data_IF_081942776507
#
_entry.id   IF_081942776507
#
_cell.length_a   1.000
_cell.length_b   1.000
_cell.length_c   1.000
_cell.angle_alpha   90.00
_cell.angle_beta   90.00
_cell.angle_gamma   90.00
#
_symmetry.space_group_name_H-M   'P 1'
#
loop_
_entity.id
_entity.type
_entity.pdbx_description
1 polymer ?
#
# COMPACT_ATOMS: atom_id res chain seq x y z
N UNK A 1 -11.20 14.08 -16.20
CA UNK A 1 -11.62 13.20 -15.07
C UNK A 1 -9.89 13.52 -14.52
N UNK A 2 -10.43 13.78 -12.81
CA UNK A 2 -9.63 14.13 -11.81
C UNK A 2 -8.33 13.09 -12.33
N UNK A 3 -7.49 13.62 -12.21
CA UNK A 3 -5.74 13.32 -12.00
C UNK A 3 -5.44 13.67 -10.27
N UNK A 4 -4.06 12.77 -10.21
CA UNK A 4 -3.38 13.22 -8.97
C UNK A 4 -3.20 14.82 -9.16
N UNK A 5 -3.29 16.02 -10.17
CA UNK A 5 -2.53 17.26 -10.08
C UNK A 5 -3.78 18.19 -9.34
N UNK A 6 -5.32 17.30 -9.51
CA UNK A 6 -6.77 17.80 -9.15
C UNK A 6 -6.89 17.86 -7.42
N UNK A 7 -5.72 16.88 -6.51
CA UNK A 7 -5.70 16.86 -5.29
C UNK A 7 -5.60 17.52 -4.59
N UNK A 8 -7.01 18.10 -3.96
CA UNK A 8 -7.16 19.37 -2.82
C UNK A 8 -5.77 18.88 -1.90
N UNK A 9 -5.33 19.06 -1.67
CA UNK A 9 -3.86 19.15 -0.36
C UNK A 9 -3.49 20.19 -0.31
N UNK A 10 -3.08 20.58 1.18
CA UNK A 10 -3.18 21.79 1.48
C UNK A 10 -1.14 22.32 1.40
N UNK A 11 -1.08 23.46 1.81
CA UNK A 11 0.51 23.72 1.43
C UNK A 11 1.71 23.20 2.91
N UNK A 12 1.05 22.05 3.56
CA UNK A 12 1.78 21.32 3.84
C UNK A 12 2.37 19.65 3.65
N UNK A 13 1.84 19.67 2.60
CA UNK A 13 2.01 18.49 1.82
C UNK A 13 3.13 18.67 0.61
N UNK A 14 4.31 17.52 0.62
CA UNK A 14 5.09 18.19 -0.36
C UNK A 14 5.11 16.84 -1.21
N UNK A 15 5.05 16.40 -2.59
CA UNK A 15 5.07 15.35 -3.27
C UNK A 15 6.35 15.02 -3.70
N UNK A 16 6.71 13.48 -3.56
CA UNK A 16 7.89 12.99 -4.16
C UNK A 16 7.24 12.14 -5.13
N UNK A 17 8.33 11.69 -6.60
CA UNK A 17 7.87 10.90 -7.10
C UNK A 17 8.52 9.51 -6.55
N UNK A 18 7.69 8.75 -6.76
CA UNK A 18 8.30 7.19 -6.27
C UNK A 18 9.33 6.72 -6.85
N UNK A 19 9.83 6.96 -8.05
CA UNK A 19 11.19 6.59 -8.81
C UNK A 19 12.01 7.47 -7.57
N UNK A 20 12.27 8.56 -7.51
CA UNK A 20 13.32 9.46 -6.96
C UNK A 20 13.30 8.67 -5.55
N UNK A 21 12.68 8.14 -4.82
CA UNK A 21 12.76 7.36 -3.60
C UNK A 21 13.01 6.34 -3.84
N UNK A 22 12.74 5.16 -4.28
CA UNK A 22 13.23 4.13 -4.65
C UNK A 22 14.78 3.79 -5.45
N UNK A 23 15.21 5.00 -6.20
CA UNK A 23 16.34 4.81 -7.00
C UNK A 23 17.15 6.06 -5.83
N UNK A 24 16.55 6.33 -5.21
CA UNK A 24 18.06 7.54 -4.49
C UNK A 24 19.19 6.61 -3.96
N UNK A 25 20.17 7.37 -4.34
CA UNK A 25 21.35 6.36 -3.62
C UNK A 25 21.81 6.74 -2.53
N UNK A 26 21.06 7.69 -1.84
CA UNK A 26 21.64 7.72 -0.36
C UNK A 26 20.56 6.64 0.64
N UNK A 27 19.52 5.88 -0.17
CA UNK A 27 19.24 4.68 0.77
C UNK A 27 19.92 3.65 0.36
N UNK A 28 20.30 3.59 -0.78
CA UNK A 28 21.02 2.22 -1.01
C UNK A 28 22.20 1.49 -0.49
N UNK A 29 22.69 2.72 0.49
CA UNK A 29 23.97 1.92 1.97
C UNK A 29 23.25 1.46 3.29
N UNK A 30 21.61 1.78 2.99
CA UNK A 30 21.23 1.51 4.10
C UNK A 30 20.86 0.21 4.23
N UNK A 31 21.63 -1.00 3.70
CA UNK A 31 21.83 -2.55 3.90
C UNK A 31 22.46 -2.97 5.11
N UNK A 32 21.49 -2.63 5.83
CA UNK A 32 21.44 -3.42 7.46
C UNK A 32 20.68 -2.70 8.30
N UNK A 33 20.07 -1.58 8.58
CA UNK A 33 19.40 -0.57 9.03
C UNK A 33 17.95 -1.26 9.09
N UNK A 34 17.79 -2.55 9.96
CA UNK A 34 16.46 -2.85 10.32
C UNK A 34 15.57 -2.22 10.73
N UNK A 35 14.52 -1.73 9.86
CA UNK A 35 14.14 -0.21 10.20
C UNK A 35 13.38 0.33 11.25
N UNK A 36 12.77 -1.40 11.93
CA UNK A 36 11.70 -1.00 12.91
C UNK A 36 12.47 -2.06 13.71
N UNK A 37 13.68 -2.30 13.99
CA UNK A 37 14.23 -3.01 15.17
C UNK A 37 14.24 -2.19 16.23
N UNK A 38 13.55 -2.47 17.67
CA UNK A 38 13.49 -1.39 18.51
C UNK A 38 14.61 -0.36 19.00
N UNK A 39 16.06 -1.64 18.74
CA UNK A 39 17.40 -1.57 19.34
C UNK A 39 18.12 -0.91 18.51
N UNK A 40 17.82 -0.31 17.10
CA UNK A 40 18.15 0.19 16.10
C UNK A 40 17.78 2.01 16.39
N UNK A 41 19.09 2.69 16.76
CA UNK A 41 18.96 4.10 16.83
C UNK A 41 18.12 5.18 16.04
N UNK A 42 17.78 4.90 14.22
CA UNK A 42 17.22 5.62 13.49
C UNK A 42 16.03 4.93 13.68
N UNK A 43 14.87 3.66 14.40
CA UNK A 43 14.06 3.33 14.50
C UNK A 43 12.76 4.22 14.93
N UNK A 44 13.54 5.17 15.74
CA UNK A 44 12.32 6.06 16.25
C UNK A 44 11.72 6.82 14.80
N UNK A 45 12.83 7.59 14.01
CA UNK A 45 12.44 7.98 13.06
C UNK A 45 11.83 7.38 11.97
N UNK A 46 13.22 6.13 11.41
CA UNK A 46 11.85 5.57 10.88
C UNK A 46 10.28 5.22 10.74
N UNK A 47 10.10 4.85 12.33
CA UNK A 47 8.93 4.68 12.52
C UNK A 47 7.42 5.82 12.62
N UNK A 48 7.85 6.98 13.00
CA UNK A 48 7.18 8.33 12.43
C UNK A 48 7.13 8.41 11.13
N UNK A 49 8.45 8.08 10.43
CA UNK A 49 7.78 8.15 8.41
C UNK A 49 7.31 6.83 8.29
N UNK A 50 7.04 6.02 8.29
CA UNK A 50 5.97 5.14 8.46
C UNK A 50 5.05 5.58 8.55
N UNK A 51 4.35 5.69 9.63
CA UNK A 51 3.40 6.08 10.39
C UNK A 51 2.71 7.14 9.39
N UNK A 52 3.98 8.27 8.97
CA UNK A 52 2.87 9.44 8.07
C UNK A 52 2.86 8.94 6.72
N UNK A 53 3.50 7.58 6.38
CA UNK A 53 3.26 7.19 5.44
C UNK A 53 2.08 6.50 5.33
N UNK A 54 2.12 5.77 6.06
CA UNK A 54 0.39 4.88 6.25
C UNK A 54 -0.94 6.33 6.52
N UNK A 55 -0.61 7.40 6.85
CA UNK A 55 -1.87 8.49 7.17
C UNK A 55 -2.12 9.21 5.70
N UNK A 56 -0.83 9.02 4.92
CA UNK A 56 -1.10 9.79 3.55
C UNK A 56 -1.63 9.01 2.65
N UNK A 57 -1.65 7.26 2.86
CA UNK A 57 -1.98 6.12 2.61
C UNK A 57 -3.51 6.15 2.46
N UNK A 58 -4.14 5.96 4.04
CA UNK A 58 -5.74 6.29 4.25
C UNK A 58 -6.58 7.52 3.81
N UNK A 59 -5.59 8.64 3.28
CA UNK A 59 -6.18 10.04 2.50
C UNK A 59 -6.55 9.13 1.26
N UNK A 60 -5.72 8.73 0.67
CA UNK A 60 -5.94 8.23 -0.74
C UNK A 60 -6.86 6.91 -0.92
N UNK A 61 -6.84 6.09 0.24
CA UNK A 61 -7.56 4.79 0.09
C UNK A 61 -9.44 5.44 0.06
N UNK A 62 -9.13 6.86 1.06
CA UNK A 62 -10.49 7.20 0.98
C UNK A 62 -11.27 7.83 0.08
N UNK A 63 -10.38 8.88 -0.77
CA UNK A 63 -10.17 9.47 -2.25
C UNK A 63 -10.69 8.44 -3.20
N UNK A 64 -9.62 7.14 -3.23
CA UNK A 64 -10.30 6.12 -3.88
C UNK A 64 -11.56 5.53 -4.05
N UNK A 65 -11.70 5.14 -2.47
CA UNK A 65 -13.33 4.19 -1.96
C UNK A 65 -14.26 5.19 -2.19
N UNK A 66 -14.38 6.69 -1.94
CA UNK A 66 -15.24 7.57 -2.06
C UNK A 66 -15.46 7.36 -3.94
N UNK A 67 -14.29 7.57 -4.90
CA UNK A 67 -14.62 8.25 -6.13
C UNK A 67 -14.96 6.85 -6.95
N UNK A 68 -14.52 5.57 -6.23
CA UNK A 68 -14.84 4.08 -7.09
C UNK A 68 -16.67 4.29 -6.99
N UNK A 69 -17.28 4.76 -5.59
CA UNK A 69 -19.00 5.04 -5.32
C UNK A 69 -19.58 6.16 -6.12
N UNK A 70 -18.47 7.10 -6.69
CA UNK A 70 -18.97 8.50 -7.72
C UNK A 70 -18.95 8.30 -9.77
N UNK A 71 -18.19 7.48 -9.93
CA UNK A 71 -17.16 7.27 -11.13
C UNK A 71 -18.01 5.95 -11.65
N UNK A 72 -18.30 5.17 -11.43
CA UNK A 72 -18.79 4.11 -11.89
C UNK A 72 -20.94 4.24 -11.80
N UNK A 73 -21.15 4.03 -12.96
CA UNK A 73 -22.59 3.29 -12.89
C UNK A 73 -23.32 2.23 -12.25
N UNK A 74 -24.30 2.31 -11.41
CA UNK A 74 -24.99 0.79 -11.60
C UNK A 74 -25.73 0.07 -12.71
N UNK A 75 -24.76 -1.31 -12.67
CA UNK A 75 -25.15 -2.04 -13.71
C UNK A 75 -24.27 -3.12 -13.88
N UNK A 76 -24.77 -3.80 -15.28
CA UNK A 76 -24.16 -5.25 -15.61
C UNK A 76 -23.24 -5.04 -17.04
N UNK A 77 -23.32 -4.18 -17.48
CA UNK A 77 -22.22 -3.72 -18.55
C UNK A 77 -20.69 -3.93 -18.29
N UNK A 78 -19.82 -3.67 -18.97
CA UNK A 78 -18.78 -4.19 -18.54
C UNK A 78 -17.58 -3.00 -17.76
N UNK A 79 -18.25 -1.42 -18.30
CA UNK A 79 -18.12 -0.39 -17.32
C UNK A 79 -18.60 -0.06 -16.30
N UNK A 80 -19.65 -0.58 -15.97
CA UNK A 80 -20.88 -0.87 -14.71
C UNK A 80 -20.40 -1.66 -13.53
N UNK A 81 -21.10 -1.32 -12.74
CA UNK A 81 -20.40 -2.25 -10.78
C UNK A 81 -21.37 -2.60 -10.15
N UNK A 82 -22.25 -3.27 -9.95
CA UNK A 82 -23.39 -3.92 -9.55
C UNK A 82 -23.59 -2.63 -8.11
N UNK A 83 -24.63 -2.70 -7.75
CA UNK A 83 -25.00 -1.80 -6.32
C UNK A 83 -24.42 -2.36 -4.63
N UNK A 84 -24.19 -3.68 -5.01
CA UNK A 84 -23.56 -3.77 -3.86
C UNK A 84 -22.29 -3.89 -3.69
N UNK A 85 -21.70 -3.72 -4.69
CA UNK A 85 -20.27 -3.71 -4.89
C UNK A 85 -19.90 -1.58 -4.38
N UNK A 86 -20.68 -1.01 -4.90
CA UNK A 86 -20.62 0.25 -4.68
C UNK A 86 -21.22 0.77 -3.40
N UNK A 87 -21.86 -0.16 -2.54
CA UNK A 87 -22.65 -0.46 -0.83
C UNK A 87 -20.39 -0.47 -0.17
N UNK A 88 -20.28 -1.81 -0.84
CA UNK A 88 -19.52 -2.41 -0.15
C UNK A 88 -17.88 -1.15 0.06
N UNK A 89 -17.90 -0.56 -1.13
CA UNK A 89 -16.98 0.49 -1.21
C UNK A 89 -17.57 1.79 -0.32
N UNK A 90 -18.11 1.62 -0.29
CA UNK A 90 -18.85 3.33 0.40
C UNK A 90 -18.64 2.68 2.18
N UNK A 91 -18.84 1.61 2.59
CA UNK A 91 -18.19 1.02 3.94
C UNK A 91 -16.43 1.35 4.16
N UNK A 92 -16.26 0.84 3.30
CA UNK A 92 -14.58 1.16 3.06
C UNK A 92 -14.35 2.79 3.33
N UNK A 93 -14.93 3.33 2.18
CA UNK A 93 -14.67 4.88 2.58
C UNK A 93 -14.93 5.50 3.83
N UNK A 94 -15.97 4.63 4.70
CA UNK A 94 -16.30 5.23 5.91
C UNK A 94 -14.77 4.84 6.74
N UNK A 95 -14.49 3.14 6.96
CA UNK A 95 -13.26 2.93 7.01
C UNK A 95 -12.28 4.12 7.34
N UNK A 96 -11.67 4.20 6.28
CA UNK A 96 -10.99 5.33 5.75
C UNK A 96 -10.96 6.51 6.38
N UNK A 97 -11.85 6.77 6.08
CA UNK A 97 -11.90 8.46 6.95
C UNK A 97 -11.92 7.81 8.58
N UNK A 98 -11.92 7.06 9.32
CA UNK A 98 -11.54 6.83 10.59
C UNK A 98 -10.43 6.53 10.67
N UNK A 99 -9.86 5.29 9.50
CA UNK A 99 -8.26 5.62 9.67
C UNK A 99 -7.48 6.54 9.44
N UNK A 100 -7.97 7.63 8.90
CA UNK A 100 -7.23 9.40 8.84
C UNK A 100 -7.14 9.61 10.06
N UNK A 101 -8.40 9.63 10.97
CA UNK A 101 -8.34 10.39 12.22
C UNK A 101 -7.74 9.22 13.21
N UNK A 102 -7.53 8.15 13.15
CA UNK A 102 -7.14 7.29 13.62
C UNK A 102 -5.04 7.61 13.62
N UNK A 103 -5.07 7.73 12.48
CA UNK A 103 -3.54 7.76 12.06
C UNK A 103 -2.91 9.53 12.23
N UNK A 104 -3.98 10.27 12.36
CA UNK A 104 -3.71 11.49 12.89
C UNK A 104 -3.29 11.72 13.98
N UNK A 105 -3.82 10.77 15.13
CA UNK A 105 -3.95 10.42 16.55
C UNK A 105 -2.76 9.99 16.94
N UNK A 106 -2.56 9.06 16.12
CA UNK A 106 -1.09 7.78 16.44
C UNK A 106 0.03 9.35 16.02
N UNK A 107 -0.17 9.81 14.89
CA UNK A 107 1.19 10.60 14.73
C UNK A 107 1.96 11.68 15.86
N UNK A 108 0.80 12.18 16.57
CA UNK A 108 0.32 13.15 17.34
C UNK A 108 1.27 12.37 18.37
N UNK A 109 0.53 11.19 19.00
CA UNK A 109 1.49 10.40 19.76
C UNK A 109 2.78 9.77 19.81
N UNK A 110 2.88 10.05 18.70
CA UNK A 110 4.56 9.42 18.21
C UNK A 110 5.27 10.64 17.99
N UNK A 111 4.63 11.97 18.08
CA UNK A 111 5.69 13.01 18.00
C UNK A 111 5.33 13.40 16.56
N UNK A 112 5.18 12.91 15.36
CA UNK A 112 4.90 13.38 14.30
C UNK A 112 3.84 14.90 13.84
N UNK A 113 3.99 14.95 12.83
CA UNK A 113 2.86 16.10 12.53
C UNK A 113 2.36 15.97 10.82
N UNK A 114 1.29 16.64 10.24
CA UNK A 114 0.96 16.13 8.89
C UNK A 114 1.58 17.24 8.17
N UNK A 115 2.14 16.16 7.16
CA UNK A 115 3.28 17.03 6.34
C UNK A 115 4.83 17.12 6.86
N UNK A 116 5.16 16.94 7.82
CA UNK A 116 6.11 16.46 8.09
C UNK A 116 7.73 15.78 7.12
N UNK A 117 6.83 14.33 6.28
CA UNK A 117 7.57 13.79 5.49
C UNK A 117 6.77 14.00 4.59
N UNK A 118 7.16 13.82 3.16
CA UNK A 118 7.28 14.11 1.79
C UNK A 118 5.76 12.71 1.54
N UNK A 119 4.66 13.08 0.71
CA UNK A 119 4.05 11.83 0.05
C UNK A 119 4.68 11.39 -1.04
N UNK A 120 4.02 10.39 -1.67
CA UNK A 120 3.54 9.68 -2.96
C UNK A 120 2.37 9.53 -2.87
N UNK A 121 2.22 9.75 -4.05
CA UNK A 121 0.20 9.82 -4.68
C UNK A 121 0.10 8.21 -5.79
N UNK A 122 0.82 7.55 -5.32
CA UNK A 122 0.31 6.12 -6.27
C UNK A 122 -1.10 5.20 -5.96
N UNK A 123 -1.66 5.07 -4.70
CA UNK A 123 -2.47 4.88 -4.55
C UNK A 123 -3.87 5.58 -5.03
N UNK A 124 -3.68 6.92 -5.08
CA UNK A 124 -4.73 7.37 -5.87
C UNK A 124 -4.64 7.16 -7.07
N UNK A 125 -3.12 7.29 -7.78
CA UNK A 125 -3.07 7.23 -9.47
C UNK A 125 -3.50 5.47 -9.66
N UNK A 126 -3.41 4.66 -8.54
CA UNK A 126 -4.58 3.17 -9.46
C UNK A 126 -5.85 3.25 -9.12
N UNK A 127 -6.31 4.33 -8.24
CA UNK A 127 -7.95 4.45 -8.16
C UNK A 127 -7.98 5.62 -9.37
N UNK A 128 -7.17 5.68 -10.23
CA UNK A 128 -7.59 6.63 -11.13
C UNK A 128 -7.88 5.90 -12.46
N UNK A 129 -7.80 4.34 -12.64
CA UNK A 129 -8.03 3.73 -13.51
C UNK A 129 -9.27 3.37 -13.83
N UNK A 130 -9.85 3.93 -15.42
CA UNK A 130 -11.17 3.69 -16.07
C UNK A 130 -11.73 2.57 -15.74
N UNK A 131 -10.85 1.37 -15.65
CA UNK A 131 -11.85 0.34 -15.75
C UNK A 131 -11.93 -0.41 -14.24
N UNK A 132 -13.31 -0.65 -14.02
CA UNK A 132 -13.23 -0.64 -12.55
C UNK A 132 -12.85 -2.17 -11.64
N UNK A 133 -12.91 -3.34 -12.54
CA UNK A 133 -12.03 -4.34 -11.96
C UNK A 133 -10.78 -4.32 -11.97
N UNK A 134 -9.69 -3.28 -13.00
CA UNK A 134 -8.67 -3.39 -12.82
C UNK A 134 -8.25 -2.34 -12.04
N UNK A 135 -8.85 -1.34 -11.37
CA UNK A 135 -9.55 0.18 -10.33
C UNK A 135 -9.31 -0.94 -8.65
N UNK A 136 -10.05 -1.96 -8.97
CA UNK A 136 -10.86 -2.93 -7.63
C UNK A 136 -9.12 -4.00 -7.20
N UNK A 137 -8.64 -4.45 -8.32
CA UNK A 137 -7.98 -5.29 -8.28
C UNK A 137 -6.25 -4.56 -7.83
N UNK A 138 -6.05 -3.29 -8.71
CA UNK A 138 -5.05 -2.42 -8.27
C UNK A 138 -4.78 -1.99 -6.64
N UNK A 139 -5.99 -1.18 -6.90
CA UNK A 139 -6.53 -0.68 -5.13
C UNK A 139 -6.45 -2.08 -3.98
N UNK A 140 -7.35 -2.74 -3.64
CA UNK A 140 -8.04 -3.57 -3.20
C UNK A 140 -7.29 -4.72 -2.87
N UNK A 141 -6.56 -4.94 -3.75
CA UNK A 141 -5.82 -6.32 -3.78
C UNK A 141 -4.11 -6.30 -3.42
N UNK A 142 -3.96 -4.93 -4.47
CA UNK A 142 -2.37 -4.95 -4.47
C UNK A 142 -2.04 -3.64 -3.25
N UNK A 143 -3.10 -2.96 -3.13
CA UNK A 143 -2.16 -1.79 -2.41
C UNK A 143 -2.80 -1.46 -0.66
N UNK A 144 -3.86 -2.26 -0.85
CA UNK A 144 -4.62 -2.09 0.57
C UNK A 144 -3.88 -3.83 0.95
N UNK A 145 -3.73 -4.80 -0.07
CA UNK A 145 -2.86 -6.13 0.43
C UNK A 145 -1.68 -5.48 1.72
N UNK A 146 -0.68 -4.56 0.29
CA UNK A 146 0.40 -4.11 1.69
C UNK A 146 0.26 -3.25 2.47
N UNK A 147 -0.76 -2.85 2.47
CA UNK A 147 -1.15 -2.00 4.15
C UNK A 147 -1.59 -2.98 5.03
N UNK A 148 -1.60 -3.94 4.71
CA UNK A 148 -1.84 -5.16 5.98
C UNK A 148 -0.78 -5.68 6.20
N UNK A 149 0.51 -5.48 5.47
CA UNK A 149 1.81 -5.79 6.04
C UNK A 149 2.67 -4.53 6.69
N UNK A 150 2.28 -3.27 6.52
CA UNK A 150 2.75 -2.19 7.24
C UNK A 150 1.66 -2.46 8.35
N UNK A 151 0.28 -2.23 8.36
CA UNK A 151 -0.01 -1.99 9.83
C UNK A 151 0.43 -2.94 10.72
N UNK A 152 0.43 -4.37 10.25
CA UNK A 152 1.43 -5.89 10.99
C UNK A 152 2.48 -5.20 11.23
N UNK A 153 3.59 -4.66 10.76
CA UNK A 153 4.48 -4.32 11.09
C UNK A 153 4.45 -3.44 12.25
N UNK A 154 4.24 -2.65 11.88
CA UNK A 154 3.59 -1.02 13.24
C UNK A 154 3.13 -1.52 14.69
N UNK A 155 2.12 -2.78 14.71
CA UNK A 155 1.85 -3.81 15.45
C UNK A 155 3.18 -3.93 16.18
N UNK A 156 3.66 -4.93 15.52
CA UNK A 156 4.75 -5.76 15.84
C UNK A 156 5.83 -4.73 16.67
N UNK A 157 5.52 -3.71 16.29
CA UNK A 157 6.72 -2.76 16.73
C UNK A 157 6.35 -2.22 17.93
N UNK A 158 5.04 -1.69 18.42
CA UNK A 158 4.82 -1.32 18.80
C UNK A 158 4.51 -2.37 20.46
N UNK A 159 4.28 -3.61 20.02
CA UNK A 159 4.23 -4.41 21.01
C UNK A 159 6.14 -4.24 21.81
N UNK A 160 7.53 -4.09 20.85
CA UNK A 160 8.12 -4.39 21.16
C UNK A 160 8.89 -2.95 21.70
N UNK A 161 7.92 -1.95 21.40
CA UNK A 161 8.93 -1.17 22.19
C UNK A 161 7.39 -0.78 23.38
N UNK A 162 6.86 -1.50 23.70
CA UNK A 162 6.19 -1.42 25.09
C UNK A 162 5.28 -0.13 25.02
N UNK A 163 4.64 0.03 23.78
CA UNK A 163 3.41 0.96 23.18
C UNK A 163 2.00 0.61 23.13
N UNK A 164 1.58 0.58 23.83
CA UNK A 164 -0.40 -0.29 23.54
C UNK A 164 -1.05 0.47 23.45
N UNK A 165 -0.74 2.11 23.17
CA UNK A 165 -1.92 2.59 22.32
C UNK A 165 -1.55 2.53 20.55
N UNK A 166 -0.13 2.55 19.87
CA UNK A 166 -0.13 1.92 18.88
C UNK A 166 -0.29 0.26 18.29
N UNK A 167 -0.01 -0.64 19.61
CA UNK A 167 -0.24 -2.00 19.04
C UNK A 167 -1.62 -2.13 19.14
N UNK A 168 -2.88 -1.41 19.99
CA UNK A 168 -4.08 -1.42 19.76
C UNK A 168 -4.98 -0.76 18.22
N UNK A 169 -4.71 0.42 18.40
CA UNK A 169 -4.80 1.65 17.06
C UNK A 169 -4.43 0.29 15.54
N UNK A 170 -3.34 -0.18 15.50
CA UNK A 170 -2.87 -0.86 14.31
C UNK A 170 -3.44 -1.79 13.94
N UNK A 171 -3.75 -2.73 15.23
CA UNK A 171 -4.57 -3.34 15.57
C UNK A 171 -5.69 -3.99 14.96
N UNK A 172 -6.09 -2.74 15.39
CA UNK A 172 -7.84 -2.62 14.84
C UNK A 172 -8.02 -2.28 13.23
N UNK A 173 -7.28 -1.35 12.59
CA UNK A 173 -6.99 -0.93 11.50
C UNK A 173 -6.91 -2.23 10.31
N UNK A 174 -5.67 -2.85 10.99
CA UNK A 174 -5.28 -3.98 10.29
C UNK A 174 -6.46 -5.18 10.30
N UNK A 175 -7.16 -5.02 11.22
CA UNK A 175 -8.62 -6.02 11.22
C UNK A 175 -9.61 -5.49 9.83
N UNK A 176 -9.63 -4.20 9.94
CA UNK A 176 -10.68 -4.02 8.95
C UNK A 176 -10.40 -3.88 7.21
N UNK A 177 -8.32 -3.65 7.16
CA UNK A 177 -7.56 -4.16 6.40
C UNK A 177 -7.95 -5.43 5.26
N UNK A 178 -8.22 -6.54 6.53
CA UNK A 178 -8.18 -7.85 6.05
C UNK A 178 -9.75 -7.76 5.28
N UNK A 179 -10.66 -6.86 5.84
CA UNK A 179 -11.96 -7.34 5.42
C UNK A 179 -12.08 -6.06 3.90
N UNK A 180 -11.17 -5.67 3.29
CA UNK A 180 -10.93 -4.48 2.42
C UNK A 180 -10.74 -5.00 0.95
N UNK A 181 -9.60 -6.02 1.69
CA UNK A 181 -8.53 -6.97 0.60
C UNK A 181 -9.77 -8.14 0.46
N UNK A 182 -10.45 -9.05 1.25
CA UNK A 182 -10.97 -9.70 1.23
C UNK A 182 -12.43 -9.45 -0.04
N UNK A 183 -13.16 -8.44 0.59
CA UNK A 183 -13.81 -7.61 -0.65
C UNK A 183 -13.27 -7.41 -2.11
N UNK A 184 -12.66 -6.86 -1.99
CA UNK A 184 -11.64 -6.77 -3.62
C UNK A 184 -11.32 -8.31 -4.45
N UNK A 185 -11.07 -9.49 -2.98
CA UNK A 185 -10.74 -10.81 -3.69
C UNK A 185 -12.14 -11.47 -4.23
N UNK A 186 -13.23 -10.89 -3.39
CA UNK A 186 -14.66 -11.36 -3.50
C UNK A 186 -15.25 -10.83 -4.91
N UNK A 187 -14.85 -9.93 -5.23
CA UNK A 187 -15.49 -8.97 -6.21
C UNK A 187 -14.65 -9.23 -7.65
N UNK A 188 -13.90 -9.00 -7.29
CA UNK A 188 -12.73 -10.13 -8.33
C UNK A 188 -13.21 -11.22 -9.30
N UNK A 189 -13.37 -12.06 -8.26
CA UNK A 189 -14.37 -13.66 -9.31
C UNK A 189 -15.52 -13.38 -9.03
N UNK A 190 -16.21 -12.45 -8.15
CA UNK A 190 -17.66 -12.54 -9.02
C UNK A 190 -18.44 -11.87 -10.30
N UNK A 191 -17.35 -10.73 -10.74
CA UNK A 191 -17.02 -9.55 -11.96
C UNK A 191 -16.83 -10.63 -12.71
N UNK A 192 -15.69 -11.49 -12.93
CA UNK A 192 -15.11 -11.90 -14.11
C UNK A 192 -15.09 -13.47 -14.05
N UNK A 193 -16.33 -13.62 -13.18
CA UNK A 193 -16.71 -15.29 -12.83
C UNK A 193 -16.91 -15.88 -14.52
N UNK A 194 -17.53 -15.11 -14.83
CA UNK A 194 -17.78 -15.44 -16.78
C UNK A 194 -16.71 -15.03 -17.85
N UNK A 195 -15.62 -14.09 -17.64
CA UNK A 195 -14.70 -13.60 -18.31
C UNK A 195 -13.20 -13.87 -17.43
N UNK A 196 -12.63 -14.90 -18.34
CA UNK A 196 -11.22 -15.18 -17.69
C UNK A 196 -10.23 -14.43 -18.18
N UNK A 197 -10.34 -14.07 -19.64
CA UNK A 197 -9.74 -13.12 -19.90
C UNK A 197 -9.31 -11.95 -19.05
N UNK A 198 -10.59 -11.16 -18.69
CA UNK A 198 -10.66 -9.86 -17.99
C UNK A 198 -9.88 -10.11 -16.44
N UNK A 199 -10.37 -11.56 -15.89
CA UNK A 199 -9.69 -11.43 -15.02
C UNK A 199 -8.41 -12.23 -14.86
N UNK A 200 -7.32 -12.69 -16.08
CA UNK A 200 -6.14 -12.40 -16.44
C UNK A 200 -5.56 -11.33 -16.41
N UNK A 201 -5.96 -10.00 -16.63
CA UNK A 201 -5.78 -8.82 -17.07
C UNK A 201 -5.80 -8.11 -15.92
N UNK A 202 -6.26 -8.24 -14.96
CA UNK A 202 -6.88 -7.90 -13.63
C UNK A 202 -5.33 -8.01 -12.83
N UNK A 203 -5.29 -9.40 -12.85
CA UNK A 203 -3.85 -9.84 -12.24
C UNK A 203 -2.82 -9.40 -12.78
N UNK A 204 -2.62 -9.55 -14.06
CA UNK A 204 -1.43 -9.16 -14.58
C UNK A 204 -1.27 -7.56 -14.05
N UNK A 205 -1.75 -6.58 -13.88
CA UNK A 205 -2.36 -5.69 -13.56
C UNK A 205 -1.96 -5.59 -12.46
N UNK A 206 -2.37 -6.09 -11.25
CA UNK A 206 -2.07 -6.13 -9.52
C UNK A 206 -0.77 -6.70 -9.71
N UNK A 207 0.60 -7.39 -10.58
CA UNK A 207 1.75 -7.95 -11.01
C UNK A 207 2.08 -6.70 -10.85
N UNK A 208 1.75 -6.05 -11.74
CA UNK A 208 2.62 -4.62 -12.03
C UNK A 208 2.28 -3.35 -10.97
N UNK A 209 1.55 -4.03 -10.30
CA UNK A 209 1.75 -2.80 -9.05
C UNK A 209 1.96 -3.31 -7.63
N UNK A 210 1.99 -4.75 -7.55
CA UNK A 210 2.97 -5.30 -6.48
C UNK A 210 4.70 -5.34 -6.67
N UNK A 211 5.00 -4.96 -7.93
CA UNK A 211 6.30 -4.70 -8.18
C UNK A 211 6.65 -3.30 -7.82
N UNK A 212 5.95 -2.42 -8.52
CA UNK A 212 6.36 -1.05 -7.64
C UNK A 212 5.81 -1.13 -6.42
N UNK A 213 5.44 -1.56 -6.23
CA UNK A 213 5.21 -1.33 -4.36
C UNK A 213 5.85 -2.23 -3.71
N UNK A 214 6.75 -3.09 -4.31
CA UNK A 214 7.81 -3.89 -3.85
C UNK A 214 9.08 -2.85 -2.90
N UNK A 215 9.12 -1.34 -3.21
CA UNK A 215 10.12 -0.40 -3.75
C UNK A 215 11.50 -1.08 -3.60
N UNK A 216 12.12 -1.56 -4.75
CA UNK A 216 13.00 -2.51 -4.33
C UNK A 216 13.63 -2.73 -3.59
N UNK A 217 12.56 -3.77 -2.61
CA UNK A 217 13.01 -4.77 -1.69
C UNK A 217 13.01 -4.51 -0.02
N UNK A 218 12.58 -2.99 -0.25
CA UNK A 218 11.34 -2.52 1.27
C UNK A 218 10.54 -3.78 1.86
N UNK A 219 9.87 -4.86 0.75
CA UNK A 219 9.10 -5.27 1.05
C UNK A 219 9.73 -6.75 1.00
N UNK A 220 9.62 -7.68 1.69
CA UNK A 220 10.20 -8.98 1.07
C UNK A 220 10.08 -10.09 2.16
N UNK A 221 10.41 -11.42 2.30
CA UNK A 221 10.37 -12.16 3.26
C UNK A 221 11.81 -12.34 3.23
N UNK A 222 12.79 -11.74 3.43
CA UNK A 222 14.28 -12.04 3.73
C UNK A 222 14.32 -11.45 4.65
N UNK A 223 15.35 -11.31 6.13
CA UNK A 223 15.32 -11.25 7.13
C UNK A 223 15.55 -9.82 7.28
N UNK A 224 16.33 -9.10 6.58
CA UNK A 224 16.44 -7.39 5.70
C UNK A 224 15.55 -6.70 5.68
N UNK A 225 14.79 -7.07 5.05
CA UNK A 225 13.72 -6.57 4.34
C UNK A 225 12.85 -5.74 5.67
N UNK A 226 12.21 -4.48 5.65
CA UNK A 226 11.97 -3.71 6.48
C UNK A 226 10.22 -4.16 6.73
N UNK A 227 9.85 -4.65 5.91
CA UNK A 227 8.41 -4.69 5.79
C UNK A 227 8.53 -6.31 4.97
N UNK A 228 7.28 -7.33 6.03
CA UNK A 228 7.29 -9.08 5.70
C UNK A 228 6.08 -8.97 5.47
N UNK A 229 6.17 -9.85 4.57
CA UNK A 229 4.61 -10.52 3.72
C UNK A 229 3.51 -11.03 5.03
N UNK A 230 2.71 -10.05 5.67
CA UNK A 230 1.89 -10.97 6.48
C UNK A 230 1.02 -12.02 6.36
N UNK A 231 1.58 -13.34 5.94
CA UNK A 231 0.85 -14.12 5.36
C UNK A 231 -0.44 -14.93 5.76
N UNK A 232 -0.23 -14.39 6.99
CA UNK A 232 -2.03 -14.70 7.59
C UNK A 232 -2.97 -14.12 7.53
N UNK A 233 -2.79 -12.88 7.64
CA UNK A 233 -3.64 -12.20 7.53
C UNK A 233 -4.22 -11.92 6.00
N UNK A 234 -2.76 -11.89 5.03
CA UNK A 234 -3.24 -12.24 3.12
C UNK A 234 -4.29 -13.55 3.46
N UNK A 235 -3.77 -14.20 3.83
CA UNK A 235 -4.80 -15.43 3.63
C UNK A 235 -6.18 -15.66 4.13
N UNK A 236 -6.34 -14.52 5.56
CA UNK A 236 -7.35 -14.27 5.82
C UNK A 236 -8.10 -13.30 4.83
N UNK A 237 -7.33 -12.73 4.55
CA UNK A 237 -7.90 -11.96 2.77
C UNK A 237 -8.08 -12.31 1.83
N UNK A 238 -8.03 -13.63 1.85
CA UNK A 238 -8.51 -14.15 0.62
C UNK A 238 -7.66 -14.54 -0.05
N UNK A 239 -6.39 -14.71 -0.14
CA UNK A 239 -5.50 -15.15 -0.90
C UNK A 239 -4.73 -16.44 -0.61
N UNK A 240 -5.05 -17.43 -1.88
CA UNK A 240 -3.79 -18.70 -1.82
C UNK A 240 -2.97 -18.51 -1.63
N UNK A 241 -2.15 -19.59 -0.85
CA UNK A 241 -0.40 -20.13 -0.90
C UNK A 241 0.34 -19.82 -1.88
N UNK A 242 -0.33 -19.64 -3.00
CA UNK A 242 0.00 -20.18 -4.59
C UNK A 242 0.41 -18.23 -4.79
N UNK A 243 -0.92 -17.52 -4.60
CA UNK A 243 -0.99 -16.23 -4.74
C UNK A 243 0.37 -15.05 -4.11
N UNK A 244 0.13 -15.85 -2.52
CA UNK A 244 1.37 -15.51 -1.73
C UNK A 244 2.65 -15.48 -2.87
N UNK A 245 3.13 -16.92 -2.48
CA UNK A 245 3.69 -17.31 -3.67
C UNK A 245 4.15 -16.58 -4.60
N UNK A 246 3.57 -16.37 -5.56
CA UNK A 246 3.65 -15.06 -6.77
C UNK A 246 4.27 -13.60 -6.26
N UNK A 247 3.36 -13.17 -4.99
CA UNK A 247 3.89 -12.29 -4.53
C UNK A 247 5.54 -12.07 -3.97
N UNK A 248 6.13 -13.05 -3.32
CA UNK A 248 7.17 -13.52 -3.03
C UNK A 248 7.98 -13.38 -3.80
N UNK A 249 7.57 -13.85 -4.94
CA UNK A 249 8.83 -14.03 -6.11
C UNK A 249 8.68 -13.14 -6.87
N UNK A 250 7.82 -12.18 -7.31
CA UNK A 250 7.18 -10.54 -7.78
C UNK A 250 8.38 -9.83 -6.86
N UNK A 251 7.95 -9.52 -5.43
CA UNK A 251 9.20 -8.90 -4.30
C UNK A 251 10.85 -8.74 -4.72
N UNK A 252 10.91 -10.60 -4.77
CA UNK A 252 12.41 -10.97 -5.27
C UNK A 252 12.29 -10.67 -6.59
N UNK A 253 11.94 -10.31 -7.52
CA UNK A 253 12.14 -9.96 -8.78
C UNK A 253 12.50 -8.47 -8.99
N UNK A 254 11.80 -7.74 -8.15
CA UNK A 254 12.09 -6.59 -8.21
C UNK A 254 12.91 -5.39 -6.92
N UNK A 255 13.52 -6.23 -6.23
CA UNK A 255 14.26 -6.12 -5.56
C UNK A 255 15.93 -6.47 -6.30
N UNK A 256 16.12 -7.29 -7.06
CA UNK A 256 16.94 -7.68 -8.00
C UNK A 256 17.31 -6.76 -9.32
N UNK A 257 16.11 -6.34 -9.81
CA UNK A 257 16.02 -5.23 -10.99
C UNK A 257 16.28 -3.73 -10.32
N UNK A 258 16.19 -3.48 -9.08
CA UNK A 258 16.59 -2.43 -8.29
C UNK A 258 18.30 -2.69 -7.85
N UNK A 259 18.44 -3.42 -7.69
CA UNK A 259 19.99 -3.44 -7.45
C UNK A 259 21.02 -3.33 -8.87
N UNK A 260 20.63 -3.86 -9.61
CA UNK A 260 21.25 -3.84 -11.00
C UNK A 260 20.99 -2.46 -10.78
N UNK A 261 19.88 -1.32 -11.04
CA UNK A 261 20.28 -0.21 -11.64
C UNK A 261 20.85 0.53 -10.93
N UNK A 262 21.18 0.58 -9.31
CA UNK A 262 21.27 1.20 -8.31
C UNK A 262 22.96 0.52 -8.63
N UNK A 263 23.48 -0.60 -8.73
CA UNK A 263 24.88 -0.32 -9.03
C UNK A 263 25.38 0.28 -10.78
N UNK A 264 24.64 0.21 -11.51
CA UNK A 264 24.78 1.13 -12.75
C UNK A 264 24.91 2.39 -13.06
N UNK A 265 23.78 2.64 -12.03
CA UNK A 265 23.96 4.15 -11.75
C UNK A 265 25.30 4.97 -10.66
N UNK A 266 25.81 3.60 -9.46
CA UNK A 266 27.11 4.01 -8.84
C UNK A 266 28.81 4.15 -9.79
N UNK A 267 28.17 3.26 -10.87
CA UNK A 267 29.78 3.07 -11.81
C UNK A 267 29.31 4.05 -12.67
N UNK A 268 28.24 5.09 -13.18
CA UNK A 268 27.87 6.14 -13.78
C UNK A 268 28.79 6.97 -13.46
N UNK A 269 28.76 7.58 -11.54
CA UNK A 269 28.91 8.49 -11.18
C UNK A 269 30.44 8.30 -11.11
N UNK A 270 30.78 7.04 -10.70
CA UNK A 270 32.40 6.78 -10.49
C UNK A 270 33.02 7.09 -11.68
N UNK A 271 32.52 7.54 -13.12
CA UNK A 271 33.27 7.50 -14.27
C UNK A 271 32.88 8.46 -14.86
N UNK A 272 32.17 10.02 -14.28
CA UNK A 272 32.02 10.97 -14.50
C UNK A 272 33.04 11.81 -13.94
#
# INVERSE_FOLDING_TARGET
MLSVDDLARDERFERIRIEDLIFDPRTTDRKGAGGFQPKDPDAPDGARQLMHGIFVGEIQALEGAGRTCYDFEVGTAKEEVPFELKLDMARQCWDEARHCEISIKLGEHMGTYIGEYAEQVLLFEAACNADPVLRLTGVNRALEGLAIDVFNTMREYGSGTDDPVLYFCEDWMLADEVTHVKMGSDWLRRITANDPERQKQALDFQRTVDKLFSFGGFRGEDDDSPIHLARQFRNLAGFTDDEIKDLVDVAAEAMAEAQAMAEMAKANIENS
#
